data_IF_603183607458
#
_entry.id   IF_603183607458
#
_cell.length_a   1.000
_cell.length_b   1.000
_cell.length_c   1.000
_cell.angle_alpha   90.00
_cell.angle_beta   90.00
_cell.angle_gamma   90.00
#
_symmetry.space_group_name_H-M   'P 1'
#
loop_
_entity.id
_entity.type
_entity.pdbx_description
1 polymer ?
#
# COMPACT_ATOMS: atom_id res chain seq x y z
N UNK A 1 51.54 -46.42 -24.93
CA UNK A 1 52.54 -45.81 -23.93
C UNK A 1 52.09 -45.01 -22.99
N UNK A 2 50.32 -45.57 -22.34
CA UNK A 2 51.01 -46.31 -21.04
C UNK A 2 51.67 -45.56 -20.09
N UNK A 3 51.13 -44.30 -18.88
CA UNK A 3 51.32 -44.29 -17.59
C UNK A 3 50.69 -43.19 -17.43
N UNK A 4 49.55 -43.05 -16.52
CA UNK A 4 49.13 -43.29 -14.94
C UNK A 4 49.89 -42.80 -13.87
N UNK A 5 49.25 -41.67 -13.48
CA UNK A 5 48.11 -41.62 -12.11
C UNK A 5 48.36 -40.42 -11.24
N UNK A 6 47.02 -40.05 -10.47
CA UNK A 6 46.99 -39.66 -8.95
C UNK A 6 46.77 -37.72 -9.48
N UNK A 7 45.38 -37.33 -8.34
CA UNK A 7 45.08 -37.69 -7.98
C UNK A 7 44.10 -36.73 -6.98
N UNK A 8 43.86 -36.18 -6.82
CA UNK A 8 43.09 -35.87 -5.36
C UNK A 8 42.07 -35.19 -5.44
N UNK A 9 40.92 -35.90 -4.86
CA UNK A 9 39.13 -34.74 -4.82
C UNK A 9 39.81 -34.39 -3.21
N UNK A 10 39.27 -33.36 -2.54
CA UNK A 10 38.06 -33.20 -1.72
C UNK A 10 37.26 -31.88 -2.18
N UNK A 11 35.97 -31.95 -2.13
CA UNK A 11 34.65 -32.10 -1.09
C UNK A 11 34.67 -31.64 0.14
N UNK A 12 33.88 -30.41 -0.18
CA UNK A 12 33.52 -29.08 1.24
C UNK A 12 32.35 -29.68 1.26
N UNK A 13 32.17 -31.06 2.39
CA UNK A 13 31.20 -31.10 3.49
C UNK A 13 30.44 -30.24 4.21
N UNK A 14 29.34 -29.92 3.95
CA UNK A 14 28.18 -29.05 5.09
C UNK A 14 28.56 -30.19 6.58
N UNK A 15 28.79 -29.24 7.69
CA UNK A 15 28.73 -30.40 8.73
C UNK A 15 27.38 -29.32 9.50
N UNK A 16 26.23 -30.33 9.47
CA UNK A 16 25.40 -30.30 10.40
C UNK A 16 25.73 -30.64 12.33
N UNK A 17 25.78 -29.83 12.59
CA UNK A 17 26.18 -30.37 14.40
C UNK A 17 24.72 -30.04 14.96
N UNK A 18 23.51 -31.09 15.11
CA UNK A 18 22.92 -31.10 16.14
C UNK A 18 23.28 -31.31 17.79
N UNK A 19 23.01 -30.84 18.73
CA UNK A 19 22.58 -31.57 19.79
C UNK A 19 21.77 -30.87 20.39
N UNK A 20 20.99 -31.79 21.31
CA UNK A 20 19.94 -32.24 21.91
C UNK A 20 19.74 -31.34 23.18
N UNK A 21 19.52 -30.32 23.67
CA UNK A 21 19.22 -29.38 24.86
C UNK A 21 17.14 -29.23 25.06
N UNK A 22 17.35 -30.20 26.12
CA UNK A 22 15.85 -29.78 26.70
C UNK A 22 15.27 -29.09 27.85
N UNK A 23 13.89 -28.59 27.90
CA UNK A 23 14.22 -27.78 28.72
C UNK A 23 13.69 -28.14 30.13
N UNK A 24 14.76 -27.28 30.97
CA UNK A 24 14.41 -26.96 32.58
C UNK A 24 13.98 -25.41 32.74
N UNK A 25 12.36 -25.36 33.08
CA UNK A 25 12.22 -23.63 33.78
C UNK A 25 12.52 -23.78 35.36
N UNK A 26 13.54 -23.42 35.36
CA UNK A 26 13.96 -23.08 37.05
C UNK A 26 13.61 -21.55 37.59
N UNK A 27 12.72 -21.83 38.22
CA UNK A 27 12.29 -20.35 39.01
C UNK A 27 13.15 -20.30 40.00
N UNK A 28 13.11 -19.47 40.31
CA UNK A 28 14.28 -17.97 40.96
C UNK A 28 13.78 -16.39 40.91
N UNK A 29 12.87 -16.41 41.42
CA UNK A 29 12.37 -14.84 41.69
C UNK A 29 13.92 -14.49 42.91
N UNK A 30 14.36 -13.97 42.24
CA UNK A 30 15.19 -12.91 43.40
C UNK A 30 14.85 -11.46 43.71
N UNK A 31 14.26 -10.96 44.34
CA UNK A 31 13.97 -9.56 45.15
C UNK A 31 15.17 -8.86 45.24
N UNK A 32 15.58 -7.63 43.92
CA UNK A 32 16.28 -6.83 43.74
C UNK A 32 15.49 -5.83 43.89
N UNK A 33 15.69 -4.63 45.20
CA UNK A 33 15.17 -3.68 45.54
C UNK A 33 16.32 -2.15 44.92
N UNK A 34 15.53 -1.89 44.11
CA UNK A 34 16.18 -0.30 43.06
C UNK A 34 15.04 0.60 42.91
N UNK A 35 15.40 1.23 43.23
CA UNK A 35 14.27 2.29 43.08
C UNK A 35 14.02 2.73 41.89
N UNK A 36 12.72 3.68 41.69
CA UNK A 36 12.14 4.11 40.31
C UNK A 36 12.56 5.89 40.31
N UNK A 37 13.82 6.31 39.60
CA UNK A 37 13.60 7.60 39.10
C UNK A 37 13.07 7.62 37.59
N UNK A 38 11.98 8.63 37.88
CA UNK A 38 11.38 8.52 37.20
C UNK A 38 11.62 9.42 35.58
N UNK A 39 11.65 8.77 34.56
CA UNK A 39 11.92 9.63 33.05
C UNK A 39 10.95 10.40 32.96
N UNK A 40 10.44 11.52 32.88
CA UNK A 40 9.39 12.05 32.23
C UNK A 40 9.19 11.85 30.71
N UNK A 41 7.59 10.98 30.72
CA UNK A 41 7.51 10.30 29.41
C UNK A 41 7.68 11.63 28.22
N UNK A 42 8.03 11.23 27.25
CA UNK A 42 8.06 12.44 25.85
C UNK A 42 6.76 12.19 25.58
N UNK A 43 6.08 13.82 25.45
CA UNK A 43 4.88 14.02 24.64
C UNK A 43 4.26 13.15 23.70
N UNK A 44 3.54 11.94 23.76
CA UNK A 44 2.90 10.99 22.67
C UNK A 44 2.59 12.11 21.44
N UNK A 45 3.11 11.33 20.11
CA UNK A 45 2.72 12.38 19.03
C UNK A 45 1.19 11.41 19.09
N UNK A 46 0.21 12.66 19.16
CA UNK A 46 -1.34 12.54 18.75
C UNK A 46 -1.64 11.68 17.72
N UNK A 47 -2.23 10.61 18.17
CA UNK A 47 -3.24 10.14 16.66
C UNK A 47 -4.25 10.99 16.81
N UNK A 48 -3.72 11.93 15.61
CA UNK A 48 -5.00 12.25 14.82
C UNK A 48 -5.95 11.47 14.35
N UNK A 49 -7.21 11.36 14.46
CA UNK A 49 -8.32 10.44 14.08
C UNK A 49 -8.73 11.09 12.82
N UNK A 50 -8.37 11.29 11.64
CA UNK A 50 -9.28 12.09 10.54
C UNK A 50 -9.70 10.32 9.92
N UNK A 51 -11.21 10.29 10.11
CA UNK A 51 -11.94 9.39 8.61
C UNK A 51 -12.26 10.26 7.96
N UNK A 52 -11.12 9.18 6.49
CA UNK A 52 -11.44 9.87 4.80
C UNK A 52 -12.39 9.71 4.62
N UNK A 53 -13.67 10.74 4.38
CA UNK A 53 -14.43 10.68 3.51
C UNK A 53 -14.28 10.91 2.04
N UNK A 54 -14.70 10.05 1.47
CA UNK A 54 -14.29 9.56 0.16
C UNK A 54 -15.97 9.72 -0.68
N UNK A 55 -16.40 9.91 -1.91
CA UNK A 55 -17.47 9.73 -2.79
C UNK A 55 -16.85 9.76 -4.24
N UNK A 56 -17.42 8.44 -4.77
CA UNK A 56 -16.54 7.97 -6.17
C UNK A 56 -17.77 7.76 -7.40
N UNK A 57 -17.37 8.29 -8.47
CA UNK A 57 -18.33 7.97 -9.35
C UNK A 57 -17.03 7.56 -10.85
N UNK A 58 -18.25 7.11 -11.71
CA UNK A 58 -17.97 7.12 -13.25
C UNK A 58 -17.75 8.03 -14.25
N UNK A 59 -17.19 8.20 -15.00
CA UNK A 59 -16.67 9.43 -15.95
C UNK A 59 -17.40 9.39 -17.39
N UNK A 60 -17.82 10.51 -17.80
CA UNK A 60 -18.42 10.49 -18.60
C UNK A 60 -17.67 11.24 -20.18
N UNK A 61 -17.59 10.47 -20.90
CA UNK A 61 -16.81 11.29 -22.39
C UNK A 61 -15.02 11.34 -21.77
N UNK A 62 -14.42 12.18 -22.36
CA UNK A 62 -13.13 12.47 -22.28
C UNK A 62 -13.24 13.97 -21.93
N UNK A 63 -13.56 14.76 -22.12
CA UNK A 63 -13.53 16.08 -22.03
C UNK A 63 -13.01 16.67 -20.72
N UNK A 64 -12.88 15.77 -19.56
CA UNK A 64 -11.89 15.99 -18.25
C UNK A 64 -10.47 16.06 -18.60
N UNK A 65 -10.43 15.12 -19.80
CA UNK A 65 -8.72 15.09 -20.21
C UNK A 65 -8.37 16.33 -20.33
N UNK A 66 -8.39 17.50 -21.30
CA UNK A 66 -8.18 18.89 -20.93
C UNK A 66 -8.47 20.50 -19.82
N UNK A 67 -8.80 19.77 -19.02
CA UNK A 67 -9.28 19.95 -17.79
C UNK A 67 -8.18 20.10 -16.63
N UNK A 68 -6.80 19.19 -16.55
CA UNK A 68 -5.60 18.96 -16.15
C UNK A 68 -4.56 18.19 -16.45
N UNK A 69 -3.70 18.10 -15.82
CA UNK A 69 -2.46 17.70 -16.13
C UNK A 69 -2.67 15.70 -15.68
N UNK A 70 -2.29 14.96 -16.57
CA UNK A 70 -2.17 13.38 -15.98
C UNK A 70 -1.17 13.34 -15.50
N UNK A 71 -1.16 12.82 -13.89
CA UNK A 71 0.19 12.09 -13.72
C UNK A 71 0.34 10.98 -13.70
N UNK A 72 1.13 10.23 -13.79
CA UNK A 72 1.30 8.91 -13.38
C UNK A 72 1.35 8.06 -12.10
N UNK A 73 0.48 7.23 -12.21
CA UNK A 73 0.71 6.68 -10.68
C UNK A 73 1.02 4.93 -10.91
N UNK A 74 1.84 4.17 -10.48
CA UNK A 74 2.16 2.62 -10.55
C UNK A 74 1.81 2.78 -8.60
N UNK A 75 1.16 1.54 -8.82
CA UNK A 75 1.02 0.84 -6.83
C UNK A 75 0.64 -0.44 -7.21
N UNK A 76 1.45 -1.47 -5.88
CA UNK A 76 1.04 -2.63 -5.64
C UNK A 76 1.11 -2.79 -4.10
N UNK A 77 1.33 -4.07 -3.96
CA UNK A 77 1.12 -4.43 -2.58
C UNK A 77 1.80 -5.33 -2.25
N UNK A 78 2.69 -5.11 -1.17
CA UNK A 78 3.31 -6.37 -0.55
C UNK A 78 2.66 -7.04 0.72
N UNK A 79 1.53 -6.46 0.71
CA UNK A 79 0.70 -7.19 1.55
C UNK A 79 -0.85 -6.46 0.76
N UNK A 80 -2.18 -7.25 0.59
CA UNK A 80 -3.09 -7.04 0.48
C UNK A 80 -4.24 -7.36 1.74
N UNK A 81 -3.58 -8.04 2.56
CA UNK A 81 -4.55 -8.54 3.86
C UNK A 81 -5.07 -7.64 4.52
N UNK A 82 -6.33 -7.34 4.98
CA UNK A 82 -7.03 -6.32 5.65
C UNK A 82 -6.28 -6.22 6.81
N UNK A 83 -6.14 -7.02 7.42
CA UNK A 83 -5.48 -6.73 8.69
C UNK A 83 -3.85 -6.00 8.66
N UNK A 84 -3.08 -5.69 7.30
CA UNK A 84 -1.97 -5.33 7.83
C UNK A 84 -1.62 -5.44 6.27
N UNK A 85 -2.26 -4.22 5.60
CA UNK A 85 -2.01 -3.71 4.32
C UNK A 85 -0.66 -3.48 4.37
N UNK A 86 0.23 -3.25 3.01
CA UNK A 86 1.27 -2.76 3.11
C UNK A 86 1.76 -2.23 1.11
N UNK A 87 1.50 -0.88 0.92
CA UNK A 87 1.35 -0.75 -0.55
C UNK A 87 2.57 0.22 -0.79
N UNK A 88 3.09 -0.24 -1.73
CA UNK A 88 4.25 0.54 -2.59
C UNK A 88 3.60 1.84 -3.35
N UNK A 89 3.63 2.69 -3.68
CA UNK A 89 3.33 3.54 -4.79
C UNK A 89 4.67 4.54 -5.45
N UNK A 90 4.40 4.52 -6.72
CA UNK A 90 5.33 5.16 -7.22
C UNK A 90 4.29 6.51 -8.00
N UNK A 91 4.31 7.59 -7.50
CA UNK A 91 3.53 9.38 -8.62
C UNK A 91 4.31 9.97 -9.01
N UNK A 92 4.72 9.92 -10.02
CA UNK A 92 5.28 11.03 -10.90
C UNK A 92 6.78 10.54 -10.01
N UNK A 93 7.54 11.19 -9.61
CA UNK A 93 9.13 11.23 -9.40
C UNK A 93 9.14 11.01 -7.82
N UNK A 94 8.11 10.89 -7.07
CA UNK A 94 8.16 10.94 -5.88
C UNK A 94 7.19 8.98 -5.62
N UNK A 95 8.22 8.26 -4.03
CA UNK A 95 7.36 7.11 -4.15
C UNK A 95 7.47 6.71 -2.51
N UNK A 96 6.05 6.40 -2.36
CA UNK A 96 5.72 5.99 -0.55
C UNK A 96 5.51 4.74 -0.71
N UNK A 97 5.25 4.25 0.56
CA UNK A 97 5.50 3.09 1.57
C UNK A 97 4.51 3.20 2.53
N UNK A 98 3.11 2.81 2.31
CA UNK A 98 2.02 2.97 3.18
C UNK A 98 2.09 1.56 3.71
N UNK A 99 1.79 1.66 5.16
CA UNK A 99 1.30 0.39 6.19
C UNK A 99 0.08 1.26 7.06
N UNK A 100 -0.49 -0.02 6.39
CA UNK A 100 -2.18 0.17 7.04
C UNK A 100 -2.64 -0.94 7.63
N UNK A 101 -3.08 -0.66 9.25
CA UNK A 101 -3.26 -1.78 10.32
C UNK A 101 -4.53 -2.50 10.17
N UNK A 102 -5.35 -3.38 11.20
CA UNK A 102 -6.31 -3.82 11.21
C UNK A 102 -7.34 -2.29 11.50
N UNK A 103 -8.78 -2.68 10.94
CA UNK A 103 -9.70 -1.46 11.28
C UNK A 103 -10.39 -1.81 12.51
N UNK A 104 -10.28 -0.84 13.41
CA UNK A 104 -10.70 -0.89 14.99
C UNK A 104 -12.14 0.01 15.51
N UNK A 105 -13.25 -0.60 14.76
CA UNK A 105 -14.39 0.31 15.12
C UNK A 105 -14.43 1.00 13.61
N UNK A 106 -14.45 2.52 13.39
CA UNK A 106 -14.55 2.74 12.61
C UNK A 106 -12.79 3.85 12.27
N UNK A 107 -11.80 3.27 12.92
CA UNK A 107 -10.59 3.53 12.51
C UNK A 107 -9.43 2.71 12.15
N UNK A 108 -8.51 3.24 11.65
CA UNK A 108 -7.49 2.79 11.10
C UNK A 108 -6.29 3.37 11.55
N UNK A 109 -5.09 2.50 12.38
CA UNK A 109 -3.53 2.63 11.91
C UNK A 109 -2.76 3.00 10.56
N UNK A 110 -2.17 3.98 10.23
CA UNK A 110 -1.63 4.04 8.83
C UNK A 110 -0.44 4.94 9.02
N UNK A 111 0.50 4.28 8.31
CA UNK A 111 2.23 4.82 8.88
C UNK A 111 2.07 4.91 7.14
N UNK A 112 2.84 6.37 6.41
CA UNK A 112 3.55 6.55 5.09
C UNK A 112 4.92 6.88 5.47
N UNK A 113 5.50 6.30 4.56
CA UNK A 113 6.90 6.72 4.10
C UNK A 113 7.12 7.10 3.15
N UNK A 114 8.14 8.13 2.58
CA UNK A 114 8.39 8.65 1.50
C UNK A 114 10.17 7.14 1.57
N UNK A 115 10.06 6.63 -0.11
CA UNK A 115 11.54 6.31 -0.19
C UNK A 115 12.18 6.34 -1.51
N UNK A 116 13.13 5.76 -1.69
CA UNK A 116 13.60 6.46 -2.87
C UNK A 116 13.05 5.62 -4.03
N UNK A 117 12.55 6.22 -5.43
CA UNK A 117 12.09 5.73 -6.12
C UNK A 117 12.74 5.00 -6.42
N UNK A 118 13.94 4.60 -6.76
CA UNK A 118 14.49 3.12 -7.48
C UNK A 118 14.28 1.84 -6.67
N UNK A 119 14.26 2.25 -5.25
CA UNK A 119 13.65 1.06 -4.43
C UNK A 119 12.39 0.57 -4.55
N UNK A 120 11.52 1.42 -5.04
CA UNK A 120 10.08 1.03 -4.95
C UNK A 120 9.71 0.58 -5.87
N UNK A 121 10.39 1.06 -7.26
CA UNK A 121 10.68 -0.10 -8.76
C UNK A 121 11.03 -1.50 -8.61
N UNK A 122 11.87 -1.50 -7.52
CA UNK A 122 12.74 -2.77 -7.38
C UNK A 122 11.62 -3.61 -6.30
N UNK A 123 10.82 -2.88 -5.28
CA UNK A 123 9.77 -3.64 -4.91
C UNK A 123 8.35 -4.15 -5.54
N UNK A 124 7.76 -3.08 -7.02
CA UNK A 124 6.89 -3.20 -7.51
C UNK A 124 6.91 -4.01 -8.71
N UNK A 125 8.39 -4.55 -9.15
CA UNK A 125 8.74 -5.51 -9.94
C UNK A 125 9.12 -6.81 -9.00
N UNK A 126 9.58 -6.91 -8.20
CA UNK A 126 9.93 -8.48 -7.48
C UNK A 126 8.82 -8.72 -6.62
N UNK A 127 8.44 -7.46 -5.91
CA UNK A 127 7.82 -8.24 -4.58
C UNK A 127 6.65 -8.26 -4.35
N UNK A 128 6.04 -7.45 -5.21
CA UNK A 128 4.43 -6.82 -4.52
C UNK A 128 3.74 -7.67 -5.71
N UNK A 129 2.25 -8.06 -4.81
CA UNK A 129 1.21 -8.93 -5.16
C UNK A 129 0.85 -8.00 -6.87
N UNK A 130 0.32 -9.14 -7.74
CA UNK A 130 0.40 -9.09 -9.02
C UNK A 130 -1.90 -9.06 -9.14
N UNK A 131 -2.04 -9.14 -10.08
CA UNK A 131 -1.28 -7.26 -11.31
C UNK A 131 -0.58 -6.08 -10.43
N UNK A 132 -0.49 -5.04 -10.61
CA UNK A 132 0.19 -4.06 -10.66
C UNK A 132 -1.45 -3.41 -10.82
N UNK A 133 -1.49 -2.14 -10.02
CA UNK A 133 -2.65 -0.93 -10.14
C UNK A 133 -1.29 0.53 -10.94
N UNK A 134 -2.20 0.24 -12.70
CA UNK A 134 -1.64 1.73 -13.25
C UNK A 134 -2.02 2.18 -13.33
N UNK A 135 -2.09 3.58 -13.28
CA UNK A 135 -3.24 4.54 -13.54
C UNK A 135 -2.78 5.98 -13.85
N UNK A 136 -3.40 6.70 -14.53
CA UNK A 136 -2.39 8.37 -14.36
C UNK A 136 -3.78 9.05 -13.52
N UNK A 137 -3.97 10.05 -12.99
CA UNK A 137 -4.89 10.82 -12.10
C UNK A 137 -4.15 12.23 -12.50
N UNK A 138 -5.29 13.16 -12.77
CA UNK A 138 -6.07 13.80 -13.50
C UNK A 138 -6.43 15.05 -12.19
N UNK A 139 -6.36 15.53 -11.74
CA UNK A 139 -6.16 17.14 -10.38
C UNK A 139 -7.17 17.52 -11.20
N UNK A 140 -8.45 18.08 -11.02
CA UNK A 140 -9.36 18.72 -11.53
C UNK A 140 -10.08 19.62 -10.55
N UNK A 141 -9.75 21.50 -10.56
CA UNK A 141 -10.79 22.24 -9.83
C UNK A 141 -11.89 22.62 -10.08
N UNK A 142 -13.00 22.05 -9.70
CA UNK A 142 -14.41 22.63 -9.97
C UNK A 142 -15.37 23.46 -8.76
N UNK A 143 -15.62 24.50 -8.73
CA UNK A 143 -16.10 25.10 -7.54
C UNK A 143 -15.74 25.20 -6.52
N UNK A 144 -14.29 25.04 -6.27
CA UNK A 144 -13.36 25.26 -4.99
C UNK A 144 -13.13 23.87 -4.61
N UNK A 145 -13.47 22.82 -5.25
CA UNK A 145 -13.86 21.69 -4.68
C UNK A 145 -12.47 20.75 -5.88
N UNK A 146 -11.44 19.86 -5.18
CA UNK A 146 -10.34 19.33 -6.19
C UNK A 146 -11.04 17.80 -6.74
N UNK A 147 -11.29 17.79 -7.97
CA UNK A 147 -11.83 16.18 -8.35
C UNK A 147 -10.79 15.34 -8.38
N UNK A 148 -10.16 14.10 -8.30
CA UNK A 148 -9.11 13.35 -8.31
C UNK A 148 -9.44 12.28 -9.86
N UNK A 149 -9.56 12.37 -10.98
CA UNK A 149 -9.91 11.46 -12.60
C UNK A 149 -8.47 10.58 -12.32
N UNK A 150 -9.22 9.20 -12.35
CA UNK A 150 -8.28 7.83 -12.35
C UNK A 150 -8.62 7.60 -13.84
N UNK A 151 -7.64 7.48 -14.72
CA UNK A 151 -7.56 6.65 -15.90
C UNK A 151 -6.80 5.39 -15.85
N UNK A 152 -7.43 4.18 -16.05
CA UNK A 152 -6.78 3.14 -15.30
C UNK A 152 -6.17 2.24 -16.94
N UNK A 153 -5.27 1.46 -16.49
CA UNK A 153 -4.28 0.97 -17.70
C UNK A 153 -3.96 -0.52 -16.96
N UNK A 154 -3.20 -1.35 -17.97
CA UNK A 154 -2.57 -2.74 -17.80
C UNK A 154 -4.08 -3.61 -17.58
N UNK A 155 -4.29 -4.41 -16.81
CA UNK A 155 -5.48 -5.69 -16.48
C UNK A 155 -6.80 -4.51 -16.32
N UNK A 156 -6.48 -3.51 -15.66
CA UNK A 156 -7.73 -2.71 -15.65
C UNK A 156 -7.83 -1.39 -16.65
N UNK A 157 -7.30 -2.20 -17.98
CA UNK A 157 -7.66 -0.56 -18.82
C UNK A 157 -9.33 -0.31 -19.39
N UNK A 158 -8.96 1.04 -19.42
CA UNK A 158 -10.93 1.41 -19.96
C UNK A 158 -11.46 2.25 -18.73
N UNK A 159 -11.15 1.63 -17.47
CA UNK A 159 -12.13 2.30 -16.71
C UNK A 159 -11.47 3.87 -16.13
N UNK A 160 -12.72 4.42 -15.99
CA UNK A 160 -12.38 5.94 -15.46
C UNK A 160 -13.10 6.09 -14.37
N UNK A 161 -12.71 6.45 -13.15
CA UNK A 161 -13.53 6.70 -11.92
C UNK A 161 -12.74 8.11 -11.66
N UNK A 162 -13.98 8.87 -11.15
CA UNK A 162 -13.14 10.17 -10.19
C UNK A 162 -13.66 10.39 -8.96
N UNK A 163 -12.77 10.73 -8.07
CA UNK A 163 -12.86 10.55 -6.66
C UNK A 163 -13.00 11.98 -6.05
N UNK A 164 -13.61 12.26 -5.05
CA UNK A 164 -14.02 13.96 -4.43
C UNK A 164 -13.77 13.11 -2.98
N UNK A 165 -12.56 14.01 -2.08
CA UNK A 165 -12.64 13.61 -0.82
C UNK A 165 -13.63 15.16 0.34
N UNK A 166 -14.13 14.86 1.04
CA UNK A 166 -15.36 16.00 1.69
C UNK A 166 -14.94 16.06 3.11
N UNK A 167 -15.28 17.02 3.87
CA UNK A 167 -14.97 16.86 5.59
C UNK A 167 -15.94 16.38 6.23
N UNK A 168 -17.23 15.95 5.36
CA UNK A 168 -18.68 15.45 6.17
C UNK A 168 -19.14 14.55 5.01
N UNK A 169 -19.84 13.30 5.70
CA UNK A 169 -20.73 13.16 4.93
C UNK A 169 -21.75 14.13 4.09
N UNK A 170 -22.35 15.12 4.24
CA UNK A 170 -23.10 15.88 3.99
C UNK A 170 -22.43 17.08 3.31
N UNK A 171 -21.29 17.42 3.38
CA UNK A 171 -20.96 18.14 2.35
C UNK A 171 -21.40 18.44 0.65
N UNK A 172 -22.13 19.53 0.67
CA UNK A 172 -22.51 19.91 -0.37
C UNK A 172 -21.31 19.85 -1.45
N UNK A 173 -21.23 19.82 -3.17
CA UNK A 173 -20.51 20.03 -4.15
C UNK A 173 -21.26 19.75 -5.34
N UNK A 174 -20.85 20.75 -5.78
CA UNK A 174 -21.21 21.13 -7.32
C UNK A 174 -20.65 19.96 -8.06
N UNK A 175 -21.19 19.15 -9.07
CA UNK A 175 -21.00 17.75 -9.98
C UNK A 175 -20.79 18.67 -11.24
N UNK A 176 -19.52 17.88 -12.16
CA UNK A 176 -19.51 18.72 -13.15
C UNK A 176 -20.31 17.85 -14.52
N UNK A 177 -20.54 18.03 -15.38
CA UNK A 177 -20.78 17.75 -16.57
C UNK A 177 -20.42 15.78 -17.25
N UNK A 178 -18.95 15.71 -16.53
CA UNK A 178 -18.41 14.82 -16.82
C UNK A 178 -18.56 13.70 -15.94
N UNK A 179 -19.24 13.70 -14.73
CA UNK A 179 -19.26 13.19 -13.58
C UNK A 179 -20.05 11.90 -13.78
N UNK A 180 -20.73 10.49 -13.74
CA UNK A 180 -21.21 9.91 -14.10
C UNK A 180 -22.08 9.67 -12.99
N UNK A 181 -22.43 8.54 -12.96
CA UNK A 181 -23.03 7.31 -11.56
C UNK A 181 -22.52 7.35 -10.55
N UNK A 182 -22.90 7.40 -9.26
CA UNK A 182 -21.95 7.04 -8.00
C UNK A 182 -21.64 5.27 -8.26
N UNK A 183 -20.59 5.05 -7.63
CA UNK A 183 -20.15 3.71 -7.50
C UNK A 183 -19.46 3.53 -5.92
N UNK A 184 -19.58 4.84 -4.80
CA UNK A 184 -18.67 4.87 -3.74
C UNK A 184 -19.29 3.48 -2.62
N UNK A 185 -20.32 2.80 -2.91
CA UNK A 185 -20.70 1.13 -2.07
C UNK A 185 -20.17 0.29 -3.19
N UNK A 186 -20.35 0.69 -4.50
CA UNK A 186 -19.51 -0.55 -4.99
C UNK A 186 -18.23 -1.13 -5.17
N UNK A 187 -17.94 -2.09 -4.21
CA UNK A 187 -16.80 -2.65 -3.70
C UNK A 187 -16.17 -2.99 -5.10
N UNK A 188 -16.52 -3.42 -6.16
CA UNK A 188 -15.76 -4.02 -7.63
C UNK A 188 -14.62 -2.76 -7.47
N UNK A 189 -14.85 -1.76 -7.60
CA UNK A 189 -14.34 0.09 -7.67
C UNK A 189 -13.26 0.00 -6.69
N UNK A 190 -13.06 -0.44 -5.79
CA UNK A 190 -12.13 -0.24 -4.86
C UNK A 190 -10.84 -0.82 -5.02
N UNK A 191 -9.53 -0.43 -4.77
CA UNK A 191 -8.21 -0.64 -5.34
C UNK A 191 -7.73 -2.17 -5.06
N UNK A 192 -8.52 -2.96 -3.71
CA UNK A 192 -7.59 -3.64 -3.42
C UNK A 192 -8.78 -5.03 -3.79
N UNK A 193 -9.93 -4.89 -4.94
CA UNK A 193 -10.77 -5.39 -5.43
C UNK A 193 -10.12 -5.43 -6.90
N UNK A 194 -10.39 -4.00 -7.61
CA UNK A 194 -9.57 -3.93 -9.08
C UNK A 194 -8.16 -5.24 -9.13
N UNK A 195 -7.39 -5.26 -7.88
CA UNK A 195 -6.50 -6.12 -7.52
C UNK A 195 -6.56 -7.93 -7.79
N UNK A 196 -7.61 -7.90 -7.12
CA UNK A 196 -8.22 -9.45 -6.61
C UNK A 196 -9.04 -9.89 -8.30
N UNK A 197 -9.34 -9.08 -8.99
CA UNK A 197 -10.15 -9.14 -10.35
C UNK A 197 -10.79 -7.68 -10.96
N UNK A 198 -9.33 -7.77 -11.83
CA UNK A 198 -9.38 -7.09 -12.47
C UNK A 198 -10.20 -6.27 -13.44
N UNK A 199 -10.68 -5.34 -13.82
CA UNK A 199 -11.76 -4.72 -14.83
C UNK A 199 -11.42 -5.72 -16.20
N UNK A 200 -10.86 -6.65 -16.64
CA UNK A 200 -10.91 -7.24 -17.87
C UNK A 200 -11.55 -8.33 -17.55
N UNK A 201 -11.79 -8.55 -16.21
CA UNK A 201 -12.56 -9.98 -15.91
C UNK A 201 -13.24 -9.84 -15.50
N UNK A 202 -14.41 -8.65 -15.22
CA UNK A 202 -15.59 -8.12 -14.43
C UNK A 202 -16.86 -9.00 -15.11
#
# INVERSE_FOLDING_TARGET
>A
MRLADAGNAIQGQCAYAGTQGRMEWGTQCQTGTGNPASHPASPGTGCTMSVEIERKFLVLGEDWKKLGKAVAIRQGYLSSQRERVVRVRIEDQKATLTIKGRVTGITRGEWEYEIPVAEADELLSGLCERPLIEKTRTRIVHEGMVWEVDEFFGENQGLVVAEIELESETQAFAKPDWVGVEVTDDARYFNANLLRHPFSAW
#
